data_IF_811683525280
#
_entry.id   IF_811683525280
#
_cell.length_a   1.000
_cell.length_b   1.000
_cell.length_c   1.000
_cell.angle_alpha   90.00
_cell.angle_beta   90.00
_cell.angle_gamma   90.00
#
_symmetry.space_group_name_H-M   'P 1'
#
loop_
_entity.id
_entity.type
_entity.pdbx_description
1 polymer ?
#
# COMPACT_ATOMS: atom_id res chain seq x y z
N UNK A 1 4.23 14.12 -4.15
CA UNK A 1 2.31 14.39 -4.62
C UNK A 1 1.64 13.19 -4.11
N UNK A 2 2.15 11.79 -4.41
CA UNK A 2 1.21 11.01 -3.52
C UNK A 2 0.62 11.22 -2.36
N UNK A 3 1.78 11.24 -1.04
CA UNK A 3 0.96 11.65 0.22
C UNK A 3 -0.02 13.11 0.18
N UNK A 4 0.39 13.92 -0.64
CA UNK A 4 -0.84 15.41 -0.78
C UNK A 4 -1.95 14.56 -1.12
N UNK A 5 -1.84 13.65 -2.18
CA UNK A 5 -3.23 13.37 -2.98
C UNK A 5 -4.04 12.44 -1.51
N UNK A 6 -3.12 11.30 -1.06
CA UNK A 6 -3.45 10.68 0.29
C UNK A 6 -4.13 11.52 0.68
N UNK A 7 -3.70 12.86 1.80
CA UNK A 7 -4.12 13.49 2.72
C UNK A 7 -5.38 14.36 2.25
N UNK A 8 -5.87 14.86 0.70
CA UNK A 8 -6.91 15.18 -0.08
C UNK A 8 -7.94 14.22 0.07
N UNK A 9 -7.66 12.86 0.13
CA UNK A 9 -8.49 12.39 0.20
C UNK A 9 -9.29 11.47 1.48
N UNK A 10 -8.34 11.68 2.17
CA UNK A 10 -9.17 11.45 4.05
C UNK A 10 -9.34 12.74 4.35
N UNK A 11 -8.78 14.17 4.29
CA UNK A 11 -9.97 15.07 4.66
C UNK A 11 -10.97 15.45 3.73
N UNK A 12 -11.38 14.82 2.29
CA UNK A 12 -12.72 15.30 1.70
C UNK A 12 -13.85 14.62 2.44
N UNK A 13 -14.68 15.38 2.67
CA UNK A 13 -16.00 15.24 3.10
C UNK A 13 -17.08 14.30 1.88
N UNK A 14 -16.42 13.60 0.94
CA UNK A 14 -17.08 13.72 -0.27
C UNK A 14 -16.47 11.57 -0.01
N UNK A 15 -17.65 10.60 -0.14
CA UNK A 15 -16.63 9.54 -0.83
C UNK A 15 -16.11 9.12 -1.50
N UNK A 16 -15.54 10.14 -2.78
CA UNK A 16 -14.32 10.18 -3.39
C UNK A 16 -14.07 11.34 -3.98
N UNK A 17 -13.04 11.62 -4.77
CA UNK A 17 -12.63 12.96 -5.98
C UNK A 17 -12.46 12.09 -7.29
N UNK A 18 -13.04 13.11 -8.37
CA UNK A 18 -12.13 13.53 -9.49
C UNK A 18 -10.35 13.80 -9.41
N UNK A 19 -9.89 13.38 -10.46
CA UNK A 19 -8.81 13.89 -10.61
C UNK A 19 -8.71 15.88 -10.95
N UNK A 20 -9.62 16.17 -11.17
CA UNK A 20 -9.60 17.54 -11.67
C UNK A 20 -9.93 18.07 -9.98
N UNK A 21 -10.80 17.58 -9.10
CA UNK A 21 -11.26 18.33 -8.07
C UNK A 21 -10.04 17.73 -6.88
N UNK A 22 -9.09 16.70 -7.15
CA UNK A 22 -8.07 16.30 -6.30
C UNK A 22 -6.60 17.57 -7.05
N UNK A 23 -6.75 17.78 -8.29
CA UNK A 23 -6.16 19.18 -8.73
C UNK A 23 -6.24 20.55 -8.36
N UNK A 24 -7.69 21.16 -8.34
CA UNK A 24 -8.15 22.18 -7.95
C UNK A 24 -8.03 22.36 -6.16
N UNK A 25 -8.08 20.97 -4.88
CA UNK A 25 -8.12 21.13 -3.97
C UNK A 25 -6.39 21.29 -3.58
N UNK A 26 -5.10 20.61 -4.53
CA UNK A 26 -4.28 21.07 -4.40
C UNK A 26 -3.14 21.72 -4.69
N UNK A 27 -4.01 22.39 -5.64
CA UNK A 27 -3.51 23.77 -6.45
C UNK A 27 -2.31 23.40 -7.38
N UNK A 28 -2.69 22.67 -8.01
CA UNK A 28 -1.83 21.41 -9.24
C UNK A 28 -2.44 21.33 -10.23
N UNK A 29 -1.93 21.00 -11.57
CA UNK A 29 -2.26 20.60 -12.96
C UNK A 29 -2.49 19.25 -13.03
N UNK A 30 -3.73 18.60 -13.00
CA UNK A 30 -4.24 17.65 -13.73
C UNK A 30 -3.13 16.30 -14.31
N UNK A 31 -2.43 16.68 -14.52
CA UNK A 31 -1.05 15.94 -15.17
C UNK A 31 -0.49 15.38 -14.14
N UNK A 32 -0.37 16.33 -12.63
CA UNK A 32 0.37 15.90 -11.72
C UNK A 32 -0.52 15.26 -11.18
N UNK A 33 -1.72 14.74 -11.11
CA UNK A 33 -2.61 14.36 -10.22
C UNK A 33 -2.17 12.22 -10.83
N UNK A 34 -2.11 12.31 -11.98
CA UNK A 34 -2.38 10.86 -12.81
C UNK A 34 -1.22 9.92 -12.35
N UNK A 35 0.39 10.49 -12.02
CA UNK A 35 1.39 8.98 -11.10
C UNK A 35 0.75 9.20 -9.74
N UNK A 36 0.64 9.87 -9.31
CA UNK A 36 0.18 10.13 -7.27
C UNK A 36 -0.86 8.96 -7.57
N UNK A 37 -2.22 9.23 -8.09
CA UNK A 37 -3.19 8.20 -8.25
C UNK A 37 -3.39 6.42 -8.23
N UNK A 38 -2.30 6.61 -9.57
CA UNK A 38 -1.49 5.17 -10.05
C UNK A 38 -0.52 4.45 -9.18
N UNK A 39 0.35 5.17 -8.82
CA UNK A 39 0.99 4.54 -7.22
C UNK A 39 0.28 4.54 -6.31
N UNK A 40 -0.97 4.95 -5.68
CA UNK A 40 -1.64 4.80 -4.73
C UNK A 40 -2.35 3.61 -4.91
N UNK A 41 -3.15 3.51 -6.02
CA UNK A 41 -3.53 1.98 -6.34
C UNK A 41 -2.80 0.79 -6.29
N UNK A 42 -1.61 0.95 -7.01
CA UNK A 42 -0.68 -0.22 -7.04
C UNK A 42 -0.38 -0.58 -5.05
N UNK A 43 -0.35 0.15 -4.34
CA UNK A 43 0.01 0.04 -3.32
C UNK A 43 -1.15 -0.05 -2.51
N UNK A 44 -1.77 -0.29 -3.04
CA UNK A 44 -3.56 -0.59 -2.51
C UNK A 44 -4.64 0.62 -1.58
N UNK A 45 -3.94 1.57 -1.44
CA UNK A 45 -4.71 2.63 -0.96
C UNK A 45 -5.75 3.02 -1.67
N UNK A 46 -6.13 3.32 -2.79
CA UNK A 46 -6.67 3.98 -3.29
C UNK A 46 -6.99 2.88 -4.45
N UNK A 47 -8.90 3.15 -4.58
CA UNK A 47 -9.51 2.58 -5.80
C UNK A 47 -10.17 3.76 -6.55
N UNK A 48 -10.17 2.68 -8.02
CA UNK A 48 -10.86 4.28 -9.20
C UNK A 48 -12.02 3.32 -9.57
N UNK A 49 -12.84 4.26 -9.25
CA UNK A 49 -14.16 3.42 -9.56
C UNK A 49 -14.81 4.46 -10.92
N UNK A 50 -15.49 3.86 -11.86
CA UNK A 50 -16.51 4.48 -13.08
C UNK A 50 -17.28 5.24 -12.33
N UNK A 51 -17.72 6.55 -12.82
CA UNK A 51 -18.95 7.11 -12.80
C UNK A 51 -20.05 6.58 -13.76
N UNK A 52 -21.05 6.07 -13.25
CA UNK A 52 -21.81 5.93 -14.41
C UNK A 52 -22.63 7.19 -15.30
N UNK A 53 -22.45 7.04 -16.52
CA UNK A 53 -22.76 7.99 -17.40
C UNK A 53 -21.92 9.67 -17.71
N UNK A 54 -20.50 8.72 -16.92
CA UNK A 54 -19.57 10.16 -17.00
C UNK A 54 -18.12 9.59 -17.37
N UNK A 55 -17.25 9.94 -18.41
CA UNK A 55 -16.38 10.01 -18.43
C UNK A 55 -14.87 9.79 -17.51
N UNK A 56 -15.25 10.95 -15.95
CA UNK A 56 -14.91 10.91 -14.97
C UNK A 56 -14.18 9.93 -14.25
N UNK A 57 -13.48 9.37 -13.66
CA UNK A 57 -13.57 8.29 -12.59
C UNK A 57 -13.29 8.80 -10.94
N UNK A 58 -13.63 8.52 -10.37
CA UNK A 58 -13.54 9.11 -8.74
C UNK A 58 -12.24 8.07 -8.27
N UNK A 59 -11.83 8.48 -7.38
CA UNK A 59 -10.65 8.15 -6.84
C UNK A 59 -11.32 7.97 -5.84
N UNK A 60 -11.10 6.85 -4.56
CA UNK A 60 -11.36 6.75 -3.09
C UNK A 60 -10.18 6.43 -2.54
N UNK A 61 -10.26 6.06 -1.27
CA UNK A 61 -9.59 5.22 -0.09
C UNK A 61 -10.68 3.67 -0.34
N UNK A 62 -9.52 2.91 -0.16
CA UNK A 62 -10.13 1.35 -0.52
C UNK A 62 -10.65 1.51 1.20
N UNK A 63 -11.66 0.59 1.22
CA UNK A 63 -12.64 0.13 2.48
C UNK A 63 -11.36 -0.49 3.45
N UNK A 64 -11.24 -0.21 4.62
CA UNK A 64 -9.90 -0.99 5.26
C UNK A 64 -8.69 -0.60 5.25
N UNK A 65 -8.11 0.84 4.44
CA UNK A 65 -7.28 1.35 3.55
C UNK A 65 -5.97 0.64 4.03
N UNK A 66 -5.53 0.77 5.25
CA UNK A 66 -4.27 -0.10 5.59
C UNK A 66 -4.16 -1.10 6.08
N UNK A 67 -5.27 -2.16 6.23
CA UNK A 67 -5.41 -3.63 6.05
C UNK A 67 -4.43 -3.99 4.39
N UNK A 68 -6.15 -3.13 3.32
CA UNK A 68 -5.55 -3.48 2.03
C UNK A 68 -4.36 -3.13 1.51
N UNK A 69 -3.28 -2.12 2.05
CA UNK A 69 -1.86 -1.45 1.87
C UNK A 69 -1.13 -2.96 1.90
N UNK A 70 -1.42 -3.27 3.62
CA UNK A 70 -0.77 -3.88 3.94
C UNK A 70 -0.50 -5.51 3.73
N UNK A 71 -1.89 -5.76 2.65
CA UNK A 71 -1.94 -7.00 2.16
C UNK A 71 -1.13 -7.26 0.74
N UNK A 72 -1.31 -5.61 -0.04
CA UNK A 72 -0.38 -5.91 -1.19
C UNK A 72 1.24 -5.46 -1.04
N UNK A 73 1.43 -5.14 0.29
CA UNK A 73 2.99 -5.10 0.53
C UNK A 73 3.14 -6.67 1.40
N UNK A 74 2.43 -7.49 1.54
CA UNK A 74 3.10 -9.01 2.16
C UNK A 74 2.79 -9.87 1.14
N UNK A 75 1.90 -9.35 -0.54
CA UNK A 75 1.77 -10.09 -1.63
C UNK A 75 3.33 -9.85 -2.40
N UNK A 76 3.43 -8.41 -2.04
CA UNK A 76 5.10 -8.15 -2.92
C UNK A 76 6.22 -9.20 -2.71
N UNK A 77 6.20 -9.19 -0.77
CA UNK A 77 6.89 -9.85 -0.02
C UNK A 77 7.22 -11.13 -0.25
N UNK A 78 6.60 -12.20 -0.71
CA UNK A 78 6.37 -13.20 -1.40
C UNK A 78 6.38 -13.55 -2.54
N UNK A 79 6.28 -12.60 -3.58
CA UNK A 79 6.54 -12.55 -5.19
C UNK A 79 8.38 -12.46 -4.88
N UNK A 80 9.16 -11.78 -4.17
CA UNK A 80 10.57 -11.11 -3.95
C UNK A 80 11.47 -12.43 -2.98
N UNK A 81 10.75 -13.19 -2.27
CA UNK A 81 10.79 -14.05 -1.83
C UNK A 81 11.10 -15.66 -2.48
N UNK A 82 10.03 -15.96 -3.42
CA UNK A 82 10.24 -16.97 -4.20
C UNK A 82 11.35 -16.70 -5.43
N UNK A 83 11.05 -15.77 -6.16
CA UNK A 83 12.12 -15.16 -7.00
C UNK A 83 13.89 -15.34 -6.55
N UNK A 84 14.03 -14.93 -4.95
CA UNK A 84 15.03 -14.92 -4.68
C UNK A 84 15.59 -16.62 -4.26
N UNK A 85 14.38 -17.19 -3.97
CA UNK A 85 15.11 -18.89 -3.92
C UNK A 85 15.36 -19.41 -5.06
N UNK A 86 14.29 -19.12 -6.49
CA UNK A 86 14.88 -19.27 -7.41
C UNK A 86 16.13 -19.76 -7.89
N UNK A 87 16.48 -17.84 -7.59
CA UNK A 87 17.69 -17.54 -7.63
C UNK A 87 18.89 -18.41 -6.75
N UNK A 88 18.77 -18.48 -5.61
CA UNK A 88 19.69 -18.92 -4.73
C UNK A 88 19.96 -20.33 -5.09
N UNK A 89 18.72 -21.21 -5.40
CA UNK A 89 19.05 -22.78 -6.02
C UNK A 89 19.63 -22.66 -7.23
N UNK A 90 19.62 -21.60 -8.21
CA UNK A 90 20.38 -22.03 -9.46
C UNK A 90 21.96 -21.30 -9.31
N UNK A 91 22.26 -20.74 -8.11
CA UNK A 91 23.90 -20.36 -8.35
C UNK A 91 24.41 -21.15 -7.48
N UNK A 92 23.87 -22.77 -7.15
CA UNK A 92 24.53 -23.50 -6.90
C UNK A 92 25.48 -23.51 -5.62
N UNK A 93 26.49 -24.45 -5.07
CA UNK A 93 27.32 -24.09 -3.92
C UNK A 93 28.26 -23.05 -3.69
N UNK A 94 28.50 -21.73 -4.74
CA UNK A 94 29.32 -21.00 -4.85
C UNK A 94 28.80 -19.71 -3.84
N UNK A 95 29.56 -19.97 -2.59
CA UNK A 95 28.82 -18.55 -1.45
C UNK A 95 29.69 -17.16 -2.07
N UNK A 96 29.37 -16.94 -2.89
CA UNK A 96 29.13 -15.36 -3.37
C UNK A 96 28.53 -14.49 -2.18
N UNK A 97 29.61 -13.26 -2.60
CA UNK A 97 28.73 -11.96 -1.36
C UNK A 97 27.59 -11.96 -2.25
N UNK A 98 27.02 -12.51 -3.55
CA UNK A 98 25.90 -11.97 -4.53
C UNK A 98 24.06 -12.60 -3.78
N UNK A 99 25.28 -13.95 -3.15
CA UNK A 99 23.94 -14.92 -2.82
C UNK A 99 24.05 -14.43 -1.48
N UNK A 100 25.03 -14.40 -0.91
CA UNK A 100 24.67 -13.30 0.60
C UNK A 100 23.92 -12.38 1.03
N UNK A 101 24.00 -11.52 0.20
CA UNK A 101 22.64 -10.33 0.05
C UNK A 101 21.24 -10.55 -0.40
N UNK A 102 21.53 -11.77 -1.04
CA UNK A 102 19.92 -12.25 -1.49
C UNK A 102 19.24 -13.19 -0.69
N UNK A 103 20.04 -13.95 0.26
CA UNK A 103 19.59 -14.73 1.31
C UNK A 103 19.43 -13.88 2.23
N UNK A 104 19.62 -12.78 2.79
CA UNK A 104 19.62 -11.89 3.86
C UNK A 104 18.38 -11.00 3.54
N UNK A 105 18.42 -10.29 2.26
CA UNK A 105 17.26 -9.76 1.48
C UNK A 105 15.77 -11.19 1.97
N UNK A 106 15.90 -12.06 1.15
CA UNK A 106 14.75 -13.08 1.75
C UNK A 106 14.17 -13.44 2.65
N UNK A 107 15.54 -13.30 3.84
CA UNK A 107 15.05 -13.67 5.23
C UNK A 107 14.61 -12.57 6.14
N UNK A 108 14.76 -11.68 5.64
CA UNK A 108 14.31 -10.27 6.46
C UNK A 108 12.95 -10.52 5.69
N UNK A 109 12.45 -10.07 4.69
CA UNK A 109 10.99 -10.34 4.00
C UNK A 109 10.10 -11.33 4.41
N UNK A 110 10.90 -12.18 4.51
CA UNK A 110 9.99 -13.61 5.24
C UNK A 110 9.69 -13.54 6.47
N UNK A 111 10.66 -13.33 7.56
CA UNK A 111 10.86 -12.43 8.84
C UNK A 111 9.45 -11.66 8.87
N UNK A 112 9.58 -10.26 8.43
CA UNK A 112 8.24 -9.38 8.46
C UNK A 112 7.08 -9.76 8.20
N UNK A 113 7.11 -10.55 6.62
CA UNK A 113 5.51 -11.08 6.52
C UNK A 113 5.23 -11.66 7.66
N UNK A 114 5.86 -12.57 8.69
CA UNK A 114 5.66 -13.63 9.21
C UNK A 114 4.69 -12.97 10.89
N UNK A 115 5.26 -11.61 10.45
CA UNK A 115 4.94 -10.63 12.06
C UNK A 115 3.87 -9.69 11.48
N UNK A 116 3.60 -9.68 10.40
CA UNK A 116 2.53 -8.79 9.84
C UNK A 116 0.91 -8.90 10.47
N UNK A 117 0.76 -10.68 10.15
CA UNK A 117 -0.46 -10.71 10.98
C UNK A 117 -0.51 -10.58 12.38
N UNK A 118 0.43 -10.73 13.32
CA UNK A 118 -0.03 -10.31 14.64
C UNK A 118 0.24 -8.90 14.61
N UNK A 119 0.94 -7.57 14.21
CA UNK A 119 0.26 -6.47 14.02
C UNK A 119 -0.73 -5.92 13.86
N UNK A 120 -1.48 -6.55 12.86
CA UNK A 120 -2.72 -6.14 12.45
C UNK A 120 -3.51 -6.70 13.29
N UNK A 121 -3.88 -7.78 14.16
CA UNK A 121 -4.38 -8.48 15.05
C UNK A 121 -4.55 -7.63 16.31
N UNK A 122 -3.01 -7.28 16.72
CA UNK A 122 -2.61 -6.27 17.85
C UNK A 122 -3.48 -4.82 17.67
N UNK A 123 -3.61 -4.04 16.53
CA UNK A 123 -4.44 -2.69 16.28
C UNK A 123 -5.48 -3.15 16.40
N UNK A 124 -6.08 -4.33 15.70
CA UNK A 124 -7.58 -4.54 15.74
C UNK A 124 -7.97 -4.32 17.26
N UNK A 125 -7.51 -5.11 17.92
CA UNK A 125 -7.67 -5.43 19.67
C UNK A 125 -7.48 -3.83 20.36
N UNK A 126 -6.37 -3.17 19.89
CA UNK A 126 -6.27 -1.71 20.16
C UNK A 126 -7.59 -0.65 20.12
N UNK A 127 -8.12 -0.99 18.83
CA UNK A 127 -9.34 -0.60 18.55
C UNK A 127 -10.41 -0.93 19.17
N UNK A 128 -10.87 -2.06 19.95
CA UNK A 128 -11.69 -2.37 20.35
C UNK A 128 -12.03 -2.08 22.08
N UNK A 129 -10.33 -1.90 22.82
CA UNK A 129 -10.52 -1.71 24.39
C UNK A 129 -11.31 0.01 23.72
N UNK A 130 -12.50 0.01 24.84
CA UNK A 130 -13.06 1.21 25.61
C UNK A 130 -11.82 2.45 25.44
N UNK A 131 -12.15 3.69 24.96
CA UNK A 131 -11.54 4.46 25.11
C UNK A 131 -11.52 4.47 27.07
N UNK A 132 -10.35 4.40 27.45
CA UNK A 132 -10.75 4.69 29.04
C UNK A 132 -10.64 5.93 28.96
N UNK A 133 -11.99 7.00 29.38
CA UNK A 133 -12.09 7.97 29.24
C UNK A 133 -11.76 8.51 31.07
N UNK A 134 -10.57 9.36 30.90
CA UNK A 134 -9.71 9.62 32.18
C UNK A 134 -10.37 10.34 32.46
N UNK A 135 -11.18 10.12 33.84
CA UNK A 135 -12.10 10.98 34.93
C UNK A 135 -10.99 12.50 35.49
#
# INVERSE_FOLDING_TARGET
MAARVLFALMTADAPGLTATQLAARLEVSPAAISGAVRYLGQIGFVVREPVPGSRRDHYRLRDHTWYAGTATAVQFYDVVISAADELLGSLGSAHSTAAERVAEMRDFFAFVRSRVPGLLDEWQASRAAPLQSGS
#
